data_IF_363451753851
#
_entry.id   IF_363451753851
#
_cell.length_a   1.000
_cell.length_b   1.000
_cell.length_c   1.000
_cell.angle_alpha   90.00
_cell.angle_beta   90.00
_cell.angle_gamma   90.00
#
_symmetry.space_group_name_H-M   'P 1'
#
loop_
_entity.id
_entity.type
_entity.pdbx_description
1 polymer ?
#
# COMPACT_ATOMS: atom_id res chain seq x y z
N UNK A 1 -16.45 17.36 -0.05
CA UNK A 1 -16.88 16.72 -0.81
C UNK A 1 -15.79 15.72 -1.31
N UNK A 2 -16.11 14.52 -1.89
CA UNK A 2 -15.81 13.56 -2.51
C UNK A 2 -14.98 13.90 -3.67
N UNK A 3 -13.89 14.02 -4.35
CA UNK A 3 -13.56 13.82 -5.80
C UNK A 3 -13.21 12.37 -6.41
N UNK A 4 -14.24 12.18 -7.89
CA UNK A 4 -13.70 11.09 -8.57
C UNK A 4 -12.81 11.74 -9.28
N UNK A 5 -12.08 11.28 -9.96
CA UNK A 5 -11.33 11.08 -11.27
C UNK A 5 -11.41 10.13 -11.81
N UNK A 6 -11.59 10.98 -13.24
CA UNK A 6 -11.62 9.38 -14.77
C UNK A 6 -10.21 8.95 -14.57
N UNK A 7 -10.37 7.06 -14.96
CA UNK A 7 -9.31 6.07 -15.41
C UNK A 7 -10.18 5.67 -16.51
N UNK A 8 -9.05 6.12 -17.67
CA UNK A 8 -9.50 5.24 -18.85
C UNK A 8 -9.70 3.43 -18.77
N UNK A 9 -10.43 2.87 -19.27
CA UNK A 9 -10.04 1.17 -18.70
C UNK A 9 -8.84 0.78 -19.41
N UNK A 10 -8.09 0.03 -18.38
CA UNK A 10 -7.30 -0.87 -18.84
C UNK A 10 -5.85 -0.20 -18.88
N UNK A 11 -5.62 1.22 -18.49
CA UNK A 11 -4.80 2.06 -18.05
C UNK A 11 -4.41 2.44 -16.78
N UNK A 12 -3.46 1.05 -15.84
CA UNK A 12 -3.31 0.61 -14.75
C UNK A 12 -1.85 1.70 -14.54
N UNK A 13 -1.29 1.70 -15.73
CA UNK A 13 -0.20 2.73 -15.34
C UNK A 13 -0.70 4.58 -14.79
N UNK A 14 -1.77 5.07 -15.25
CA UNK A 14 -2.32 5.93 -14.52
C UNK A 14 -2.27 6.40 -13.18
N UNK A 15 -2.60 4.50 -12.67
CA UNK A 15 -3.71 4.76 -11.33
C UNK A 15 -1.73 5.02 -10.63
N UNK A 16 -1.82 5.50 -9.45
CA UNK A 16 -0.73 5.97 -9.00
C UNK A 16 -0.52 4.57 -7.86
N UNK A 17 -1.78 4.04 -7.47
CA UNK A 17 -1.46 3.02 -6.83
C UNK A 17 -1.00 1.85 -6.69
N UNK A 18 -1.16 1.37 -8.26
CA UNK A 18 -0.28 0.29 -8.65
C UNK A 18 1.22 0.42 -8.41
N UNK A 19 1.69 1.68 -8.85
CA UNK A 19 3.05 1.86 -8.29
C UNK A 19 3.43 1.58 -6.70
N UNK A 20 3.02 1.92 -6.26
CA UNK A 20 2.51 1.98 -4.77
C UNK A 20 3.03 0.19 -4.13
N UNK A 21 1.86 -0.64 -4.80
CA UNK A 21 1.65 -1.96 -4.29
C UNK A 21 3.01 -2.84 -5.28
N UNK A 22 3.42 -2.16 -6.63
CA UNK A 22 4.73 -2.58 -6.60
C UNK A 22 5.91 -2.48 -6.30
N UNK A 23 6.29 -1.24 -5.90
CA UNK A 23 7.29 -1.34 -4.48
C UNK A 23 7.15 -2.27 -3.45
N UNK A 24 6.16 -2.12 -2.37
CA UNK A 24 5.90 -2.91 -1.67
C UNK A 24 5.95 -4.61 -1.58
N UNK A 25 5.62 -5.03 -2.46
CA UNK A 25 6.23 -6.40 -3.59
C UNK A 25 7.45 -6.87 -3.64
N UNK A 26 8.30 -5.74 -4.52
CA UNK A 26 9.78 -5.88 -4.97
C UNK A 26 10.59 -5.53 -3.29
N UNK A 27 10.26 -4.48 -2.59
CA UNK A 27 10.95 -4.22 -1.34
C UNK A 27 10.86 -4.31 -0.20
N UNK A 28 9.27 -4.61 0.50
CA UNK A 28 8.94 -4.59 1.62
C UNK A 28 8.91 -5.94 1.61
N UNK A 29 8.64 -6.71 1.17
CA UNK A 29 7.36 -7.82 1.32
C UNK A 29 7.87 -9.03 0.78
N UNK A 30 9.30 -8.54 -0.11
CA UNK A 30 9.62 -9.70 -1.11
C UNK A 30 10.17 -10.67 -0.49
N UNK A 31 9.78 -12.21 -0.92
CA UNK A 31 10.41 -13.70 -0.33
C UNK A 31 9.84 -13.91 0.87
N UNK A 32 8.82 -13.18 1.51
CA UNK A 32 8.02 -13.62 2.70
C UNK A 32 7.29 -14.72 2.13
N UNK A 33 6.82 -15.61 3.00
CA UNK A 33 5.91 -16.62 3.32
C UNK A 33 5.06 -15.79 4.23
N UNK A 34 3.53 -16.00 4.18
CA UNK A 34 2.74 -15.88 5.56
C UNK A 34 2.11 -17.20 5.47
N UNK A 35 1.78 -17.48 7.09
CA UNK A 35 0.69 -18.84 7.00
C UNK A 35 -0.79 -18.75 7.14
N UNK A 36 -0.61 -17.44 8.06
CA UNK A 36 -2.18 -16.45 8.30
C UNK A 36 -2.27 -15.10 7.30
N UNK A 37 -3.29 -14.52 7.16
CA UNK A 37 -3.47 -13.02 6.96
C UNK A 37 -2.75 -12.03 7.73
N UNK A 38 -3.51 -12.27 9.51
CA UNK A 38 -2.72 -11.56 9.73
C UNK A 38 -1.14 -11.11 9.75
N UNK A 39 -0.25 -12.70 9.47
CA UNK A 39 0.58 -12.16 9.20
C UNK A 39 1.23 -11.28 8.31
N UNK A 40 0.51 -11.32 6.83
CA UNK A 40 0.40 -10.51 5.82
C UNK A 40 0.04 -9.23 6.22
N UNK A 41 -0.59 -8.62 7.27
CA UNK A 41 -1.14 -7.58 7.10
C UNK A 41 -0.34 -6.83 8.20
N UNK A 42 0.15 -7.70 9.08
CA UNK A 42 1.36 -6.77 10.18
C UNK A 42 2.70 -6.57 9.01
N UNK A 43 2.96 -7.55 8.32
CA UNK A 43 4.26 -7.46 7.77
C UNK A 43 3.73 -5.99 6.38
N UNK A 44 2.68 -5.99 5.71
CA UNK A 44 2.48 -4.69 4.86
C UNK A 44 2.59 -3.44 5.98
N UNK A 45 2.25 -3.74 7.47
CA UNK A 45 2.35 -2.22 8.00
C UNK A 45 3.15 -1.76 8.44
N UNK A 46 4.40 -2.56 8.82
CA UNK A 46 5.69 -3.02 8.93
C UNK A 46 6.40 -2.13 8.14
N UNK A 47 6.32 -3.14 6.59
CA UNK A 47 6.74 -2.63 5.47
C UNK A 47 6.33 -1.07 4.76
N UNK A 48 5.46 -0.66 5.13
CA UNK A 48 5.01 0.75 4.68
C UNK A 48 5.54 1.71 5.86
N UNK A 49 5.94 1.60 7.49
CA UNK A 49 6.27 2.47 8.30
C UNK A 49 8.23 2.37 8.20
N UNK A 50 8.24 1.09 7.67
CA UNK A 50 10.07 0.91 7.50
C UNK A 50 9.99 2.20 5.97
N UNK A 51 9.48 2.06 5.13
CA UNK A 51 9.60 2.57 4.00
C UNK A 51 9.53 4.24 4.05
N UNK A 52 8.47 4.09 4.79
CA UNK A 52 7.90 5.90 5.49
C UNK A 52 8.94 6.59 5.89
N UNK A 53 9.56 5.84 6.59
CA UNK A 53 11.01 6.13 8.01
C UNK A 53 12.46 6.07 7.18
N UNK A 54 12.70 5.36 5.63
CA UNK A 54 13.62 5.89 4.77
C UNK A 54 13.52 6.64 4.37
N UNK A 55 12.39 7.09 3.51
CA UNK A 55 11.97 7.97 2.69
C UNK A 55 11.56 9.44 3.63
N UNK A 56 11.76 9.35 4.92
CA UNK A 56 11.64 10.81 5.51
C UNK A 56 10.15 11.37 4.97
N UNK A 57 8.87 10.64 5.00
CA UNK A 57 8.00 11.23 4.88
C UNK A 57 6.51 10.76 5.82
N UNK A 58 5.43 11.51 6.02
CA UNK A 58 4.78 11.01 6.79
C UNK A 58 4.14 10.29 6.25
N UNK A 59 3.49 8.97 7.06
CA UNK A 59 2.25 8.08 6.99
C UNK A 59 1.29 8.11 7.61
N UNK A 60 0.06 8.19 6.78
CA UNK A 60 -0.94 8.39 7.69
C UNK A 60 -1.92 6.86 7.51
N UNK A 61 -2.44 5.85 8.42
CA UNK A 61 -3.20 5.04 8.23
C UNK A 61 -4.86 5.31 8.24
N UNK A 62 -5.45 5.45 7.19
CA UNK A 62 -6.87 5.78 7.23
C UNK A 62 -7.94 4.50 7.51
N UNK A 63 -8.59 4.71 8.69
CA UNK A 63 -9.66 3.65 9.02
C UNK A 63 -11.07 4.20 8.68
N UNK A 64 -11.37 2.96 7.96
CA UNK A 64 -13.08 3.07 7.48
C UNK A 64 -13.59 2.89 9.02
N UNK A 65 -14.51 3.89 9.69
CA UNK A 65 -15.02 3.49 10.79
C UNK A 65 -16.49 3.43 10.10
N UNK A 66 -16.90 2.01 10.11
CA UNK A 66 -17.89 0.99 9.53
C UNK A 66 -19.22 1.30 10.95
N UNK A 67 -20.37 1.88 10.77
CA UNK A 67 -21.44 2.01 11.39
C UNK A 67 -22.16 0.74 12.13
#
# INVERSE_FOLDING_TARGET
GLFLFWLPPYCSEMNRIEEQWHQLKTHEIAGRMFEHEVDLADAIIEGMQARSSRGNYSLERFIFNSS
#
